data_IF_069374744700
#
_entry.id   IF_069374744700
#
_cell.length_a   1.000
_cell.length_b   1.000
_cell.length_c   1.000
_cell.angle_alpha   90.00
_cell.angle_beta   90.00
_cell.angle_gamma   90.00
#
_symmetry.space_group_name_H-M   'P 1'
#
loop_
_entity.id
_entity.type
_entity.pdbx_description
1 polymer ?
#
# COMPACT_ATOMS: atom_id res chain seq x y z
N UNK A 1 -3.46 -7.98 -9.92
CA UNK A 1 -2.44 -6.98 -9.70
C UNK A 1 -3.16 -5.95 -8.95
N UNK A 2 -2.41 -5.20 -7.62
CA UNK A 2 -3.40 -4.34 -7.03
C UNK A 2 -4.54 -3.56 -7.12
N UNK A 3 -4.44 -2.52 -9.25
CA UNK A 3 -4.80 -1.83 -9.39
C UNK A 3 -6.20 -2.89 -9.99
N UNK A 4 -6.16 -4.22 -10.19
CA UNK A 4 -7.26 -4.93 -10.98
C UNK A 4 -8.64 -5.18 -9.79
N UNK A 5 -7.94 -5.57 -8.21
CA UNK A 5 -8.24 -5.48 -6.82
C UNK A 5 -8.75 -4.50 -6.59
N UNK A 6 -8.53 -3.43 -6.38
CA UNK A 6 -8.61 -1.84 -6.60
C UNK A 6 -9.91 -1.17 -7.30
N UNK A 7 -9.43 -2.02 -8.50
CA UNK A 7 -11.23 -1.34 -9.53
C UNK A 7 -12.55 -2.45 -8.65
N UNK A 8 -12.37 -3.29 -8.03
CA UNK A 8 -13.32 -4.12 -8.08
C UNK A 8 -13.91 -3.37 -6.32
N UNK A 9 -13.15 -3.14 -5.76
CA UNK A 9 -13.16 -2.90 -4.51
C UNK A 9 -14.06 -1.30 -4.35
N UNK A 10 -13.33 -0.49 -5.71
CA UNK A 10 -13.77 1.00 -5.82
C UNK A 10 -15.59 0.71 -5.95
N UNK A 11 -15.49 -0.08 -7.07
CA UNK A 11 -16.94 -0.35 -7.81
C UNK A 11 -18.07 -1.04 -6.45
N UNK A 12 -17.98 -1.74 -5.87
CA UNK A 12 -19.21 -2.56 -5.11
C UNK A 12 -19.38 -1.21 -3.52
N UNK A 13 -20.21 -0.95 -3.79
CA UNK A 13 -21.15 -0.16 -3.13
C UNK A 13 -21.14 -0.39 -1.39
N UNK A 14 -20.93 -1.57 -1.10
CA UNK A 14 -20.44 -1.92 0.42
C UNK A 14 -19.27 -1.79 0.99
N UNK A 15 -18.38 -1.59 0.47
CA UNK A 15 -16.82 -2.15 0.75
C UNK A 15 -16.81 0.00 1.39
N UNK A 16 -16.83 -0.60 2.52
CA UNK A 16 -16.35 1.07 3.39
C UNK A 16 -15.24 1.33 3.63
N UNK A 17 -14.28 0.52 3.21
CA UNK A 17 -12.37 0.88 3.89
C UNK A 17 -12.02 -0.16 3.06
N UNK A 18 -10.49 0.34 2.90
CA UNK A 18 -9.71 -0.60 2.05
C UNK A 18 -8.04 -0.13 2.64
N UNK A 19 -7.76 -1.76 2.88
CA UNK A 19 -6.19 -1.92 3.43
C UNK A 19 -5.42 -2.50 2.20
N UNK A 20 -5.10 -1.92 1.79
CA UNK A 20 -3.22 -2.01 0.82
C UNK A 20 -1.81 -2.88 1.68
N UNK A 21 -2.40 -4.43 1.53
CA UNK A 21 -0.69 -4.67 2.22
C UNK A 21 0.04 -5.15 0.78
N UNK A 22 1.18 -4.24 1.38
CA UNK A 22 2.67 -4.44 0.11
C UNK A 22 3.37 -5.25 0.95
N UNK A 23 4.62 -5.27 -0.26
CA UNK A 23 5.50 -5.76 0.50
C UNK A 23 7.24 -5.21 -0.46
N UNK A 24 8.46 -5.42 -0.35
CA UNK A 24 9.54 -4.48 -0.77
C UNK A 24 9.87 -5.52 -2.01
N UNK A 25 10.36 -4.59 -3.27
CA UNK A 25 10.28 -5.16 -4.92
C UNK A 25 9.27 -5.03 -5.43
N UNK A 26 9.64 -4.47 -6.95
CA UNK A 26 8.63 -4.19 -7.99
C UNK A 26 8.06 -2.54 -7.67
N UNK A 27 7.00 -2.39 -8.43
CA UNK A 27 6.01 -0.90 -8.64
C UNK A 27 4.77 -1.28 -8.13
N UNK A 28 3.86 -2.39 -8.04
CA UNK A 28 2.79 -2.83 -8.33
C UNK A 28 2.13 -1.89 -6.72
N UNK A 29 2.78 -1.58 -5.63
CA UNK A 29 2.18 -0.47 -4.76
C UNK A 29 2.09 0.88 -5.09
N UNK A 30 2.93 1.71 -6.02
CA UNK A 30 3.11 2.36 -6.40
C UNK A 30 2.23 2.89 -7.75
N UNK A 31 1.68 1.88 -8.34
CA UNK A 31 0.66 2.06 -9.27
C UNK A 31 -0.12 1.64 -8.56
N UNK A 32 -0.70 0.79 -7.42
CA UNK A 32 -1.92 0.63 -6.81
C UNK A 32 -2.33 2.50 -5.88
N UNK A 33 -1.52 2.62 -5.28
CA UNK A 33 -1.29 4.52 -4.95
C UNK A 33 -1.76 5.46 -6.07
N UNK A 34 -1.02 4.96 -7.69
CA UNK A 34 -1.66 6.07 -8.38
C UNK A 34 -3.10 5.77 -8.68
N UNK A 35 -3.42 4.40 -9.15
CA UNK A 35 -5.02 4.31 -9.40
C UNK A 35 -6.15 5.12 -8.17
N UNK A 36 -5.53 4.69 -6.78
CA UNK A 36 -6.43 5.17 -5.95
C UNK A 36 -6.43 6.91 -5.92
N UNK A 37 -5.56 7.52 -5.90
CA UNK A 37 -5.54 8.52 -6.41
C UNK A 37 -5.91 9.33 -7.97
N UNK A 38 -5.89 8.77 -8.50
CA UNK A 38 -6.59 8.99 -10.01
C UNK A 38 -8.21 8.48 -10.05
N UNK A 39 -8.65 8.31 -9.08
CA UNK A 39 -9.98 7.32 -8.71
C UNK A 39 -10.94 8.47 -8.36
N UNK A 40 -9.80 9.85 -7.65
CA UNK A 40 -10.76 10.66 -6.91
C UNK A 40 -11.78 10.11 -5.79
N UNK A 41 -11.62 8.59 -5.41
CA UNK A 41 -12.12 7.92 -4.28
C UNK A 41 -12.08 8.34 -2.95
N UNK A 42 -13.56 8.73 -2.19
CA UNK A 42 -13.29 9.11 -0.79
C UNK A 42 -13.74 7.80 -0.18
N UNK A 43 -13.22 6.58 -0.25
CA UNK A 43 -13.20 5.88 0.69
C UNK A 43 -11.97 5.60 1.39
N UNK A 44 -12.01 5.18 2.79
CA UNK A 44 -10.40 5.45 3.50
C UNK A 44 -10.06 4.19 3.04
N UNK A 45 -8.61 4.54 2.97
CA UNK A 45 -7.23 3.59 2.26
C UNK A 45 -6.27 3.45 2.97
N UNK A 46 -5.95 2.36 3.82
CA UNK A 46 -4.35 2.08 4.38
C UNK A 46 -3.80 1.54 3.93
N UNK A 47 -2.49 1.96 4.19
CA UNK A 47 -1.50 1.13 3.40
C UNK A 47 -0.30 0.26 4.59
N UNK A 48 0.38 -0.63 3.88
CA UNK A 48 1.27 -1.42 4.73
C UNK A 48 2.47 -1.78 3.73
N UNK A 49 3.48 -1.75 4.34
CA UNK A 49 5.07 -2.31 3.03
C UNK A 49 5.87 -2.69 4.31
N UNK A 50 5.40 -4.60 3.95
CA UNK A 50 6.28 -5.71 4.53
C UNK A 50 7.72 -5.43 4.19
N UNK A 51 8.91 -5.80 5.02
CA UNK A 51 10.60 -5.98 4.81
C UNK A 51 11.41 -4.74 4.92
N UNK A 52 10.64 -4.00 5.46
CA UNK A 52 11.23 -2.35 5.75
C UNK A 52 12.77 -2.68 6.41
N UNK A 53 12.54 -3.91 7.05
CA UNK A 53 14.23 -4.24 8.01
C UNK A 53 14.76 -5.33 7.31
N UNK A 54 14.57 -5.96 5.56
CA UNK A 54 14.86 -6.42 5.06
C UNK A 54 16.58 -5.71 4.65
N UNK A 55 17.46 -7.17 4.96
CA UNK A 55 18.60 -6.64 4.45
C UNK A 55 19.29 -6.12 2.66
N UNK A 56 19.71 -5.38 2.59
CA UNK A 56 20.17 -4.93 0.97
C UNK A 56 20.59 -6.70 0.56
N UNK A 57 20.24 -6.81 -0.92
CA UNK A 57 20.42 -7.93 -1.54
C UNK A 57 20.04 -9.24 -1.29
N UNK A 58 19.18 -9.12 -0.60
CA UNK A 58 18.33 -10.29 0.22
C UNK A 58 16.94 -10.85 -0.97
N UNK A 59 17.05 -11.56 -1.21
CA UNK A 59 15.52 -12.04 -2.06
C UNK A 59 14.64 -12.79 -0.81
N UNK A 60 13.55 -11.97 -0.47
CA UNK A 60 12.41 -12.44 0.63
C UNK A 60 11.50 -13.68 0.11
N UNK A 61 10.84 -14.37 0.81
CA UNK A 61 10.80 -15.96 0.64
C UNK A 61 9.74 -15.68 -1.09
N UNK A 62 9.14 -14.74 -0.76
CA UNK A 62 7.78 -14.27 -1.91
C UNK A 62 9.28 -14.33 -3.26
N UNK A 63 8.54 -15.37 -4.56
CA UNK A 63 9.57 -15.42 -5.28
C UNK A 63 9.97 -13.85 -6.39
N UNK A 64 8.64 -12.89 -5.75
CA UNK A 64 9.52 -11.35 -6.85
C UNK A 64 10.12 -10.86 -5.43
N UNK A 65 10.56 -10.72 -4.80
CA UNK A 65 10.69 -10.00 -3.57
C UNK A 65 11.84 -9.81 -4.35
N UNK A 66 12.86 -8.73 -4.85
CA UNK A 66 14.08 -8.14 -5.17
C UNK A 66 14.23 -6.45 -5.43
N UNK A 67 15.15 -6.50 -4.24
CA UNK A 67 15.54 -4.76 -4.78
C UNK A 67 16.25 -4.13 -5.51
N UNK A 68 15.52 -4.02 -6.58
CA UNK A 68 16.65 -3.12 -7.65
C UNK A 68 17.12 -1.88 -7.37
N UNK A 69 16.48 -0.96 -6.67
CA UNK A 69 16.39 0.46 -5.99
C UNK A 69 15.67 0.78 -6.14
N UNK A 70 15.61 2.35 -5.73
CA UNK A 70 14.84 3.57 -6.07
C UNK A 70 13.08 3.41 -5.53
N UNK A 71 12.44 2.88 -7.13
CA UNK A 71 11.01 2.61 -6.64
C UNK A 71 10.45 1.50 -5.93
N UNK A 72 11.41 0.24 -5.66
CA UNK A 72 11.63 -0.60 -4.82
C UNK A 72 11.45 -0.90 -3.76
N UNK A 73 11.89 0.15 -2.81
CA UNK A 73 12.40 0.49 -1.53
C UNK A 73 11.41 0.66 -0.75
N UNK A 74 11.18 0.12 0.37
CA UNK A 74 9.98 0.40 1.32
C UNK A 74 9.99 1.66 1.33
N UNK A 75 10.42 2.79 2.16
CA UNK A 75 10.90 3.97 2.05
C UNK A 75 9.88 4.44 0.93
N UNK A 76 10.24 4.79 -0.22
CA UNK A 76 10.13 4.96 -1.38
C UNK A 76 8.17 5.07 -1.81
N UNK A 77 8.21 3.30 -1.70
CA UNK A 77 6.75 2.96 -1.53
C UNK A 77 5.78 3.73 -0.21
N UNK A 78 6.42 3.74 0.55
CA UNK A 78 5.62 4.48 1.87
C UNK A 78 5.89 5.98 1.43
N UNK A 79 6.93 6.87 1.38
CA UNK A 79 6.57 8.52 1.30
C UNK A 79 5.91 8.52 -0.41
N UNK A 80 5.68 7.66 -1.05
CA UNK A 80 4.82 7.72 -2.16
C UNK A 80 3.07 7.47 -1.83
N UNK A 81 2.87 6.55 -0.99
CA UNK A 81 1.88 6.37 -0.91
C UNK A 81 0.98 7.13 0.12
N UNK A 82 1.99 7.75 0.68
CA UNK A 82 1.36 8.62 1.46
C UNK A 82 1.43 10.49 0.80
N UNK A 83 2.27 10.69 0.01
CA UNK A 83 2.26 11.62 -1.03
C UNK A 83 0.43 11.84 -1.87
N UNK A 84 0.25 10.27 -1.86
CA UNK A 84 -1.33 10.40 -2.47
C UNK A 84 -2.58 10.55 -1.52
N UNK A 85 -1.87 10.48 -0.26
CA UNK A 85 -2.97 10.98 0.79
C UNK A 85 -3.51 9.29 1.09
N UNK A 86 -2.86 7.90 1.11
CA UNK A 86 -3.22 6.62 2.01
C UNK A 86 -2.00 6.82 3.12
N UNK A 87 -2.71 6.52 4.58
CA UNK A 87 -2.15 6.26 5.74
C UNK A 87 -1.45 5.16 5.67
N UNK A 88 -0.20 5.32 5.78
CA UNK A 88 0.58 4.10 5.74
C UNK A 88 0.81 3.88 7.54
N UNK A 89 0.51 2.52 7.58
CA UNK A 89 0.26 1.94 9.05
C UNK A 89 2.35 1.44 9.24
N UNK A 90 2.60 1.79 10.52
CA UNK A 90 3.77 1.33 10.57
C UNK A 90 4.38 -0.29 10.81
N UNK A 91 3.30 -0.29 11.28
CA UNK A 91 3.25 -1.91 11.76
C UNK A 91 1.52 -2.99 11.37
N UNK A 92 1.41 -4.14 11.11
CA UNK A 92 0.37 -4.88 10.79
C UNK A 92 -0.50 -4.61 12.20
N UNK A 93 0.09 -4.32 13.43
CA UNK A 93 -0.63 -4.53 14.61
C UNK A 93 -1.59 -3.28 14.71
N UNK A 94 -0.87 -1.75 14.33
CA UNK A 94 -1.20 -0.92 13.72
C UNK A 94 -2.31 -0.83 12.49
N UNK A 95 -3.12 -1.29 11.92
CA UNK A 95 -3.69 -1.54 10.58
C UNK A 95 -4.95 -1.03 11.29
N UNK A 96 -5.68 -1.86 12.05
CA UNK A 96 -7.51 -1.27 12.41
C UNK A 96 -7.13 -0.13 13.20
N UNK A 97 -6.54 0.10 13.81
CA UNK A 97 -5.88 1.61 14.71
C UNK A 97 -6.02 2.77 13.76
N UNK A 98 -5.14 2.47 12.44
CA UNK A 98 -4.87 3.71 11.50
C UNK A 98 -5.94 3.63 10.91
N UNK A 99 -6.48 2.50 10.29
CA UNK A 99 -7.88 2.67 9.43
C UNK A 99 -9.25 3.40 10.33
N UNK A 100 -9.50 2.90 11.52
CA UNK A 100 -10.71 3.75 12.62
C UNK A 100 -10.07 5.21 12.77
N UNK A 101 -8.82 6.11 12.30
CA UNK A 101 -8.51 7.28 12.29
C UNK A 101 -8.56 7.84 11.43
N UNK A 102 -8.60 7.14 10.13
CA UNK A 102 -9.22 7.41 8.72
C UNK A 102 -10.96 7.48 8.42
N UNK A 103 -11.11 6.61 9.18
CA UNK A 103 -12.73 6.92 9.09
C UNK A 103 -13.26 8.10 9.61
N UNK A 104 -12.43 8.44 10.75
CA UNK A 104 -13.29 9.64 11.86
C UNK A 104 -13.16 10.58 10.65
N UNK A 105 -12.28 11.06 9.86
CA UNK A 105 -11.52 12.55 9.58
C UNK A 105 -10.27 12.92 10.15
#
# INVERSE_FOLDING_TARGET
>A
NFVDSLELFLKDPETEGIIMIGEIGGDAEVKGAEFIRDSGTRKPVVGFIAGRTAPPGRRMGHAGAVISGGNDTADFKIEFMKSVGIAVADSPASLGSTMLKVFKG
#
